data_IF_468011333609
#
_entry.id   IF_468011333609
#
_cell.length_a   1.000
_cell.length_b   1.000
_cell.length_c   1.000
_cell.angle_alpha   90.00
_cell.angle_beta   90.00
_cell.angle_gamma   90.00
#
_symmetry.space_group_name_H-M   'P 1'
#
loop_
_entity.id
_entity.type
_entity.pdbx_description
1 polymer ?
#
# COMPACT_ATOMS: atom_id res chain seq x y z
N UNK A 1 32.23 8.42 35.29
CA UNK A 1 31.62 8.23 34.27
C UNK A 1 30.57 8.54 33.37
N UNK A 2 30.71 9.22 32.47
CA UNK A 2 29.43 10.30 31.98
C UNK A 2 28.28 9.39 31.77
N UNK A 3 27.23 9.54 31.87
CA UNK A 3 25.78 9.20 31.27
C UNK A 3 26.01 9.54 29.71
N UNK A 4 25.62 8.69 28.98
CA UNK A 4 25.23 8.68 27.46
C UNK A 4 23.68 8.26 27.68
N UNK A 5 22.79 9.69 27.76
CA UNK A 5 21.21 9.50 27.71
C UNK A 5 21.56 10.14 25.71
N UNK A 6 20.70 9.17 25.72
CA UNK A 6 19.46 9.96 23.99
C UNK A 6 20.60 9.67 22.93
N UNK A 7 20.17 9.09 21.90
CA UNK A 7 19.01 9.30 20.62
C UNK A 7 18.76 8.08 20.01
N UNK A 8 17.40 8.42 19.47
CA UNK A 8 16.88 7.12 19.05
C UNK A 8 15.41 6.54 19.49
N UNK A 9 14.80 7.13 20.73
CA UNK A 9 13.19 6.58 21.17
C UNK A 9 12.07 7.31 21.18
N UNK A 10 12.29 8.07 20.49
CA UNK A 10 10.72 8.66 20.65
C UNK A 10 9.90 8.68 19.41
N UNK A 11 10.53 8.64 18.51
CA UNK A 11 9.54 8.36 17.26
C UNK A 11 8.69 7.32 16.61
N UNK A 12 9.10 6.32 17.40
CA UNK A 12 8.84 4.67 17.21
C UNK A 12 7.47 4.08 17.76
N UNK A 13 7.10 5.02 18.81
CA UNK A 13 5.86 4.46 19.48
C UNK A 13 4.36 4.59 18.07
N UNK A 14 3.86 4.10 18.05
CA UNK A 14 2.80 4.09 17.09
C UNK A 14 1.46 3.95 17.89
N UNK A 15 0.80 5.07 18.74
CA UNK A 15 -0.24 5.17 19.56
C UNK A 15 -1.40 4.70 19.12
N UNK A 16 -2.33 3.78 20.31
CA UNK A 16 -3.71 3.80 19.75
C UNK A 16 -4.38 4.12 18.71
N UNK A 17 -4.17 5.50 19.36
CA UNK A 17 -4.63 6.89 17.82
C UNK A 17 -4.40 6.79 16.65
N UNK A 18 -3.09 6.61 17.00
CA UNK A 18 -2.28 6.07 15.68
C UNK A 18 -2.89 5.54 14.65
N UNK A 19 -3.08 4.27 15.13
CA UNK A 19 -3.54 2.75 14.73
C UNK A 19 -5.17 2.79 14.41
N UNK A 20 -5.92 3.73 14.82
CA UNK A 20 -7.10 3.93 14.40
C UNK A 20 -7.12 5.06 13.23
N UNK A 21 -6.34 5.85 13.18
CA UNK A 21 -6.37 6.80 11.91
C UNK A 21 -5.72 6.25 10.50
N UNK A 22 -4.63 5.42 10.94
CA UNK A 22 -4.11 4.52 9.74
C UNK A 22 -5.05 3.79 9.23
N UNK A 23 -5.89 2.38 10.13
CA UNK A 23 -6.94 1.91 9.75
C UNK A 23 -7.72 2.88 9.17
N UNK A 24 -8.30 3.75 9.05
CA UNK A 24 -9.84 4.57 8.75
C UNK A 24 -9.34 4.93 7.45
N UNK A 25 -7.76 5.50 7.39
CA UNK A 25 -7.22 5.95 6.05
C UNK A 25 -7.08 4.30 4.77
N UNK A 26 -6.63 3.44 5.45
CA UNK A 26 -6.36 2.24 4.78
C UNK A 26 -8.22 1.48 4.57
N UNK A 27 -8.95 1.95 4.88
CA UNK A 27 -10.54 1.16 4.57
C UNK A 27 -10.84 2.19 4.08
N UNK A 28 -10.95 3.53 3.50
CA UNK A 28 -10.83 4.59 3.05
C UNK A 28 -10.21 3.99 0.95
N UNK A 29 -8.60 4.23 1.41
CA UNK A 29 -7.91 3.54 0.03
C UNK A 29 -8.57 2.44 -0.28
N UNK A 30 -8.89 1.38 0.59
CA UNK A 30 -9.81 0.06 0.05
C UNK A 30 -10.65 0.22 -0.58
N UNK A 31 -12.24 0.65 -0.02
CA UNK A 31 -13.18 1.26 -0.56
C UNK A 31 -12.88 1.58 -1.98
N UNK A 32 -11.69 3.20 -2.25
CA UNK A 32 -11.64 3.47 -3.40
C UNK A 32 -11.12 2.41 -4.66
N UNK A 33 -10.05 1.96 -4.20
CA UNK A 33 -9.25 0.92 -4.99
C UNK A 33 -10.22 0.14 -5.57
N UNK A 34 -11.53 -0.65 -4.81
CA UNK A 34 -12.26 -1.78 -4.71
C UNK A 34 -12.96 -1.38 -6.10
N UNK A 35 -13.62 0.15 -6.08
CA UNK A 35 -14.80 0.60 -7.10
C UNK A 35 -13.71 0.95 -8.35
N UNK A 36 -12.62 1.28 -8.17
CA UNK A 36 -11.52 1.78 -9.17
C UNK A 36 -11.39 0.07 -10.18
N UNK A 37 -11.12 -0.37 -9.72
CA UNK A 37 -11.39 -2.16 -10.45
C UNK A 37 -11.92 -2.51 -10.64
N UNK A 38 -13.42 -2.07 -10.19
CA UNK A 38 -14.63 -2.40 -10.22
C UNK A 38 -14.91 -2.06 -12.04
N UNK A 39 -14.12 -0.84 -11.59
CA UNK A 39 -14.84 0.04 -12.62
C UNK A 39 -14.12 -0.46 -14.08
N UNK A 40 -12.49 -0.62 -13.84
CA UNK A 40 -11.90 -0.89 -14.98
C UNK A 40 -11.89 -2.28 -15.24
N UNK A 41 -12.72 -3.21 -14.89
CA UNK A 41 -13.00 -4.75 -15.19
C UNK A 41 -14.24 -5.03 -15.94
N UNK A 42 -15.25 -4.09 -15.56
CA UNK A 42 -16.67 -4.06 -16.37
C UNK A 42 -16.42 -3.45 -17.58
N UNK A 43 -16.38 -4.66 -18.04
CA UNK A 43 -16.59 -5.08 -19.96
C UNK A 43 -17.64 -3.96 -20.29
N UNK A 44 -17.51 -2.74 -20.92
CA UNK A 44 -18.69 -1.63 -20.86
C UNK A 44 -19.67 -3.16 -22.38
N UNK A 45 -21.12 -2.37 -22.51
CA UNK A 45 -21.48 -3.21 -23.11
C UNK A 45 -20.92 -3.35 -24.71
N UNK A 46 -21.13 -5.01 -24.97
CA UNK A 46 -20.44 -5.05 -26.56
C UNK A 46 -21.60 -4.52 -27.84
N UNK A 47 -21.32 -3.08 -27.93
CA UNK A 47 -22.01 -2.17 -28.57
C UNK A 47 -20.91 -2.02 -30.32
N UNK A 48 -19.37 -2.30 -30.02
CA UNK A 48 -18.83 -1.98 -31.25
C UNK A 48 -18.41 -3.17 -31.94
N UNK A 49 -18.80 -3.38 -33.61
CA UNK A 49 -18.89 -4.64 -34.16
C UNK A 49 -17.55 -4.52 -35.15
N UNK A 50 -16.10 -3.36 -34.51
CA UNK A 50 -15.00 -4.04 -34.94
C UNK A 50 -14.35 -5.15 -33.96
N UNK A 51 -13.83 -5.74 -34.57
CA UNK A 51 -13.46 -6.80 -33.37
C UNK A 51 -11.19 -6.35 -33.10
N UNK A 52 -10.86 -5.47 -34.35
CA UNK A 52 -9.70 -4.90 -34.06
C UNK A 52 -9.44 -3.66 -33.50
N UNK A 53 -10.57 -2.67 -33.37
CA UNK A 53 -10.34 -2.12 -31.74
C UNK A 53 -11.11 -2.23 -30.73
N UNK A 54 -11.77 -3.60 -30.67
CA UNK A 54 -11.94 -4.20 -29.45
C UNK A 54 -10.81 -5.04 -28.78
N UNK A 55 -9.79 -5.55 -29.27
CA UNK A 55 -9.01 -6.15 -28.78
C UNK A 55 -8.06 -4.71 -28.21
N UNK A 56 -7.43 -3.86 -28.81
CA UNK A 56 -6.89 -2.79 -28.62
C UNK A 56 -7.12 -2.07 -27.63
N UNK A 57 -8.71 -2.19 -27.02
CA UNK A 57 -8.90 -1.04 -26.32
C UNK A 57 -9.13 -2.07 -24.88
N UNK A 58 -9.13 -3.49 -25.09
CA UNK A 58 -8.99 -4.55 -24.38
C UNK A 58 -7.80 -4.45 -23.36
N UNK A 59 -6.55 -4.22 -24.37
CA UNK A 59 -4.85 -4.71 -23.97
C UNK A 59 -4.68 -3.76 -22.93
N UNK A 60 -5.09 -1.98 -23.44
CA UNK A 60 -4.95 -1.14 -22.58
C UNK A 60 -5.55 -0.67 -21.23
N UNK A 61 -6.81 -1.50 -21.12
CA UNK A 61 -7.90 -1.57 -19.64
C UNK A 61 -7.11 -2.62 -19.09
N UNK A 62 -6.27 -3.99 -19.61
CA UNK A 62 -6.02 -5.06 -18.38
C UNK A 62 -4.54 -4.42 -17.73
N UNK A 63 -3.46 -3.77 -18.17
CA UNK A 63 -2.81 -3.23 -17.93
C UNK A 63 -2.88 -2.51 -16.38
N UNK A 64 -3.93 -1.69 -16.32
CA UNK A 64 -4.17 -0.74 -15.31
C UNK A 64 -5.07 -1.17 -14.08
N UNK A 65 -5.62 -2.37 -14.26
CA UNK A 65 -6.74 -2.93 -13.84
C UNK A 65 -5.51 -4.28 -12.66
N UNK A 66 -4.51 -4.94 -13.47
CA UNK A 66 -3.59 -5.68 -12.91
C UNK A 66 -2.87 -5.01 -12.13
N UNK A 67 -2.34 -3.71 -12.18
CA UNK A 67 -1.49 -2.73 -11.15
C UNK A 67 -2.46 -1.92 -9.79
N UNK A 68 -3.73 -2.36 -10.14
CA UNK A 68 -4.47 -1.55 -9.00
C UNK A 68 -5.23 -2.69 -8.62
N UNK A 69 -5.10 -3.49 -8.78
CA UNK A 69 -5.53 -5.15 -7.66
C UNK A 69 -4.14 -5.56 -6.96
N UNK A 70 -2.92 -5.16 -7.51
CA UNK A 70 -1.61 -5.05 -6.80
C UNK A 70 -1.64 -4.04 -5.86
N UNK A 71 -2.18 -3.34 -5.83
CA UNK A 71 -2.25 -1.84 -4.69
C UNK A 71 -3.79 -2.71 -3.98
N UNK A 72 -4.27 -2.58 -3.79
CA UNK A 72 -5.14 -3.15 -3.39
C UNK A 72 -4.57 -4.48 -2.42
N UNK A 73 -4.25 -5.64 -2.96
CA UNK A 73 -4.01 -6.36 -1.94
C UNK A 73 -2.62 -5.68 -1.19
N UNK A 74 -1.85 -4.81 -1.77
CA UNK A 74 -1.23 -4.15 -0.64
C UNK A 74 -1.77 -3.62 0.75
N UNK A 75 -2.81 -2.98 0.67
CA UNK A 75 -3.91 -2.42 1.18
C UNK A 75 -4.75 -3.36 2.21
N UNK A 76 -4.77 -4.28 1.90
CA UNK A 76 -5.40 -5.45 2.64
C UNK A 76 -4.62 -6.43 3.46
N UNK A 77 -3.52 -6.59 2.92
CA UNK A 77 -2.12 -6.89 3.81
C UNK A 77 -1.75 -5.75 4.47
N UNK A 78 -1.65 -4.87 4.23
CA UNK A 78 -1.65 -3.82 5.74
C UNK A 78 -2.65 -3.62 6.78
N UNK A 79 -4.16 -4.26 6.55
CA UNK A 79 -5.15 -3.91 7.28
C UNK A 79 -4.86 -5.39 7.89
N UNK A 80 -4.38 -6.82 7.46
CA UNK A 80 -4.37 -8.04 8.34
C UNK A 80 -3.25 -7.40 9.36
N UNK A 81 -2.05 -7.36 9.09
CA UNK A 81 -1.13 -6.72 9.82
C UNK A 81 -1.41 -6.05 11.18
N UNK A 82 -2.59 -5.06 10.76
CA UNK A 82 -3.08 -4.18 12.00
C UNK A 82 -3.88 -4.97 12.97
N UNK A 83 -4.37 -5.99 12.34
CA UNK A 83 -5.69 -6.92 13.15
C UNK A 83 -4.60 -7.93 13.72
N UNK A 84 -3.26 -8.31 13.59
CA UNK A 84 -2.60 -9.05 14.06
C UNK A 84 -1.34 -8.15 14.81
N UNK A 85 -1.71 -7.49 15.09
CA UNK A 85 -0.99 -6.41 16.22
C UNK A 85 0.46 -6.40 15.42
N UNK A 86 0.75 -6.91 14.34
CA UNK A 86 2.44 -6.60 13.26
C UNK A 86 2.84 -5.44 12.57
N UNK A 87 1.67 -4.99 12.70
CA UNK A 87 1.68 -3.54 11.58
C UNK A 87 3.10 -2.53 12.01
N UNK A 88 3.35 -2.11 11.16
CA UNK A 88 5.16 -1.01 11.30
C UNK A 88 6.22 -1.54 11.45
N UNK A 89 6.04 -3.03 10.49
CA UNK A 89 7.58 -3.46 10.81
C UNK A 89 7.82 -3.98 9.45
N UNK A 90 9.40 -3.88 8.61
CA UNK A 90 9.77 -3.84 7.43
C UNK A 90 9.99 -5.80 7.26
N UNK A 91 9.17 -5.55 6.02
CA UNK A 91 8.87 -7.19 5.63
C UNK A 91 10.49 -7.57 5.48
N UNK A 92 11.61 -6.96 5.04
CA UNK A 92 13.08 -7.47 4.81
C UNK A 92 13.49 -7.31 5.43
N UNK A 93 13.74 -6.32 6.02
CA UNK A 93 14.81 -5.92 7.82
C UNK A 93 14.04 -6.02 8.90
N UNK A 94 12.97 -6.59 9.13
CA UNK A 94 12.31 -7.03 10.07
C UNK A 94 12.44 -6.15 11.52
N UNK A 95 12.99 -4.02 10.92
CA UNK A 95 13.20 -3.31 12.16
C UNK A 95 11.79 -2.46 11.85
N UNK A 96 11.30 -1.73 12.94
CA UNK A 96 9.78 -0.76 13.00
C UNK A 96 10.34 0.59 12.00
N UNK A 97 9.26 0.32 11.15
CA UNK A 97 8.75 1.71 10.37
C UNK A 97 8.75 2.78 10.61
N UNK A 98 9.55 3.92 10.53
CA UNK A 98 9.11 5.19 10.90
C UNK A 98 7.74 5.51 10.69
N UNK A 99 7.18 5.69 12.17
CA UNK A 99 5.98 6.39 12.19
C UNK A 99 5.26 7.85 11.13
N UNK A 100 6.33 8.61 10.73
CA UNK A 100 5.86 9.62 9.88
C UNK A 100 5.79 9.31 8.60
N UNK A 101 6.72 8.01 8.07
CA UNK A 101 6.55 6.56 7.03
C UNK A 101 5.27 6.40 6.84
N UNK A 102 4.65 5.55 7.97
CA UNK A 102 3.39 5.13 7.67
C UNK A 102 1.98 5.97 7.81
N UNK A 103 2.22 7.24 8.30
CA UNK A 103 1.26 8.58 8.67
C UNK A 103 1.21 8.88 6.81
N UNK A 104 2.36 8.82 6.00
CA UNK A 104 2.02 9.69 4.74
C UNK A 104 2.13 8.00 3.84
N UNK A 105 2.43 7.12 3.89
CA UNK A 105 2.27 5.61 3.04
C UNK A 105 1.99 4.77 3.90
N UNK A 106 0.52 4.69 4.39
CA UNK A 106 0.34 3.67 5.35
C UNK A 106 -0.08 2.13 4.82
N UNK A 107 0.37 1.59 3.20
CA UNK A 107 0.21 0.73 2.59
C UNK A 107 1.43 0.34 2.82
N UNK A 108 2.95 1.20 3.20
CA UNK A 108 3.75 0.38 3.28
C UNK A 108 4.39 -0.64 3.94
N UNK A 109 4.91 -1.19 3.22
CA UNK A 109 5.61 -3.03 3.21
C UNK A 109 7.20 -2.85 3.78
N UNK A 110 7.63 -1.62 3.08
CA UNK A 110 8.94 -1.66 3.65
C UNK A 110 9.64 -0.15 4.11
N UNK A 111 10.41 -0.54 4.77
CA UNK A 111 11.39 0.61 5.23
C UNK A 111 11.89 1.94 4.73
N UNK A 112 12.48 3.12 4.46
CA UNK A 112 12.81 4.14 3.77
C UNK A 112 13.97 3.44 3.37
N UNK A 113 14.94 2.98 3.79
CA UNK A 113 16.23 2.27 3.41
C UNK A 113 15.93 0.80 2.74
N UNK A 114 15.20 0.03 3.03
CA UNK A 114 14.99 -1.33 2.09
C UNK A 114 14.22 -0.54 0.79
N UNK A 115 13.26 0.09 1.06
CA UNK A 115 12.35 0.69 -0.32
C UNK A 115 13.46 1.21 -1.10
N UNK A 116 14.59 2.02 -0.61
CA UNK A 116 15.94 2.69 -1.68
C UNK A 116 16.77 1.57 -2.18
N UNK A 117 17.05 0.75 -1.54
CA UNK A 117 17.49 -0.36 -2.11
C UNK A 117 16.80 -1.15 -3.16
N UNK A 118 15.75 -1.43 -2.85
CA UNK A 118 14.90 -2.26 -3.86
C UNK A 118 14.66 -1.37 -5.42
N UNK A 119 14.37 0.05 -4.79
CA UNK A 119 14.22 1.36 -6.06
C UNK A 119 15.60 0.99 -6.82
N UNK A 120 16.75 1.08 -6.54
CA UNK A 120 17.79 1.37 -6.95
C UNK A 120 18.36 0.17 -7.88
N UNK A 121 17.87 -0.88 -7.42
CA UNK A 121 18.08 -2.15 -8.32
C UNK A 121 16.82 -2.37 -9.51
N UNK A 122 15.68 -1.64 -9.52
CA UNK A 122 15.01 -2.07 -10.10
C UNK A 122 15.15 -1.07 -11.98
#
# INVERSE_FOLDING_TARGET
>A
MVNTRITGRRDRRLTPEDLAALRDSLHEQRLFREEQVRQLTAAPPRTDPDPRASAARTEVRTEPAASARMVLADVEAALRRLAEGRYGHCHLCRRPIDRAHLMIVPQARYCARCRQVREAGR
#
